data_IF_101515742498
#
_entry.id   IF_101515742498
#
_cell.length_a   1.000
_cell.length_b   1.000
_cell.length_c   1.000
_cell.angle_alpha   90.00
_cell.angle_beta   90.00
_cell.angle_gamma   90.00
#
_symmetry.space_group_name_H-M   'P 1'
#
loop_
_entity.id
_entity.type
_entity.pdbx_description
1 polymer ?
#
# COMPACT_ATOMS: atom_id res chain seq x y z
N UNK A 1 -14.41 12.09 27.95
CA UNK A 1 -14.49 11.75 25.81
C UNK A 1 -13.34 11.42 25.79
N UNK A 2 -13.18 9.87 25.85
CA UNK A 2 -12.14 8.93 25.61
C UNK A 2 -11.99 9.32 24.12
N UNK A 3 -10.70 9.49 23.40
CA UNK A 3 -10.79 9.54 21.73
C UNK A 3 -11.29 7.72 20.81
N UNK A 4 -11.77 7.73 19.96
CA UNK A 4 -11.94 6.10 19.50
C UNK A 4 -10.66 5.29 19.37
N UNK A 5 -10.35 4.10 19.57
CA UNK A 5 -9.26 3.39 19.38
C UNK A 5 -7.92 4.00 18.69
N UNK A 6 -8.96 3.23 17.82
CA UNK A 6 -8.36 3.57 16.09
C UNK A 6 -8.18 4.76 16.06
N UNK A 7 -8.31 6.33 16.36
CA UNK A 7 -7.79 7.42 15.75
C UNK A 7 -6.41 7.53 17.18
N UNK A 8 -6.32 7.61 18.24
CA UNK A 8 -5.73 6.78 19.34
C UNK A 8 -3.91 6.52 18.72
N UNK A 9 -4.17 4.71 18.07
CA UNK A 9 -3.31 4.53 17.08
C UNK A 9 -2.75 4.91 16.40
N UNK A 10 -3.71 5.47 15.36
CA UNK A 10 -3.00 6.36 14.01
C UNK A 10 -2.03 7.58 14.62
N UNK A 11 -2.58 8.59 15.68
CA UNK A 11 -1.64 9.01 16.63
C UNK A 11 -0.18 8.89 16.86
N UNK A 12 -0.29 7.43 17.17
CA UNK A 12 0.48 7.20 17.65
C UNK A 12 1.53 6.10 16.60
N UNK A 13 1.35 6.46 15.40
CA UNK A 13 1.90 5.80 14.48
C UNK A 13 1.91 4.18 14.24
N UNK A 14 1.04 4.09 14.86
CA UNK A 14 0.63 2.82 14.95
C UNK A 14 -0.73 2.03 13.33
N UNK A 15 -0.55 1.31 12.19
CA UNK A 15 -1.27 0.30 12.14
C UNK A 15 -2.02 -0.69 12.55
N UNK A 16 -3.27 -0.87 12.37
CA UNK A 16 -3.76 -2.40 13.22
C UNK A 16 -3.83 -3.02 12.06
N UNK A 17 -3.70 -4.68 12.27
CA UNK A 17 -4.01 -5.73 11.74
C UNK A 17 -4.91 -5.99 11.38
N UNK A 18 -6.14 -5.52 12.39
CA UNK A 18 -8.18 -5.96 12.14
C UNK A 18 -8.01 -4.40 13.00
N UNK A 19 -9.17 -4.27 12.81
CA UNK A 19 -10.22 -2.66 13.20
C UNK A 19 -10.76 -3.34 14.30
N UNK A 20 -11.68 -4.73 14.15
CA UNK A 20 -12.61 -4.72 14.96
C UNK A 20 -12.44 -5.58 16.77
N UNK A 21 -10.72 -5.84 17.15
CA UNK A 21 -10.54 -6.51 18.02
C UNK A 21 -8.70 -6.34 17.93
N UNK A 22 -8.12 -4.96 17.69
CA UNK A 22 -6.38 -5.08 17.98
C UNK A 22 -5.85 -5.89 18.16
N UNK A 23 -5.37 -7.01 18.08
CA UNK A 23 -4.63 -7.62 18.76
C UNK A 23 -3.22 -7.66 18.06
N UNK A 24 -2.80 -7.35 17.03
CA UNK A 24 -1.53 -6.84 16.17
C UNK A 24 -1.41 -5.41 15.85
N UNK A 25 -0.09 -5.20 16.09
CA UNK A 25 -0.09 -3.52 15.12
C UNK A 25 1.04 -3.22 14.93
N UNK A 26 1.44 -2.83 13.51
CA UNK A 26 2.71 -2.59 12.83
C UNK A 26 2.64 -0.80 12.83
N UNK A 27 4.44 -1.06 12.93
CA UNK A 27 4.73 0.83 13.32
C UNK A 27 4.47 0.71 11.49
N UNK A 28 4.00 2.65 11.20
CA UNK A 28 3.88 3.14 9.89
C UNK A 28 5.66 2.46 9.66
N UNK A 29 6.42 2.84 10.03
CA UNK A 29 8.31 3.13 9.98
C UNK A 29 8.33 1.51 9.12
N UNK A 30 7.97 0.15 9.85
CA UNK A 30 7.67 -1.03 8.90
C UNK A 30 7.62 -0.83 7.72
N UNK A 31 5.90 -0.42 7.91
CA UNK A 31 5.48 -0.17 6.51
C UNK A 31 6.12 0.45 5.54
N UNK A 32 6.54 1.44 6.03
CA UNK A 32 7.37 2.46 4.32
C UNK A 32 8.37 1.83 4.27
N UNK A 33 9.60 0.89 5.08
CA UNK A 33 10.60 -0.14 4.98
C UNK A 33 10.76 -0.89 4.09
N UNK A 34 8.92 -1.81 4.63
CA UNK A 34 8.77 -2.79 3.84
C UNK A 34 8.46 -2.49 2.40
N UNK A 35 7.79 -1.24 1.84
CA UNK A 35 7.65 -0.89 0.61
C UNK A 35 9.01 -0.41 -0.15
N UNK A 36 9.49 0.38 0.70
CA UNK A 36 10.84 1.28 0.02
C UNK A 36 11.46 -0.53 -0.34
N UNK A 37 12.13 -1.47 0.66
CA UNK A 37 12.86 -2.45 0.51
C UNK A 37 12.50 -3.49 -0.87
N UNK A 38 11.22 -3.67 -0.81
CA UNK A 38 10.64 -3.79 -2.21
C UNK A 38 10.40 -3.01 -3.26
N UNK A 39 10.72 -2.17 -3.34
CA UNK A 39 10.80 -1.16 -4.37
C UNK A 39 12.29 -0.92 -5.10
N UNK A 40 13.16 -0.85 -3.97
CA UNK A 40 14.58 -0.48 -4.47
C UNK A 40 15.62 -2.02 -4.14
N UNK A 41 15.63 -3.25 -3.52
CA UNK A 41 16.26 -4.30 -3.52
C UNK A 41 15.29 -5.20 -4.02
N UNK A 42 14.35 -5.40 -4.63
CA UNK A 42 13.45 -6.29 -5.22
C UNK A 42 13.27 -7.39 -4.03
N UNK A 43 13.35 -7.05 -2.96
CA UNK A 43 13.62 -8.03 -1.71
C UNK A 43 11.87 -8.88 -1.28
N UNK A 44 11.93 -9.66 -1.46
CA UNK A 44 10.42 -10.82 -1.38
C UNK A 44 10.16 -10.83 -0.09
N UNK A 45 8.65 -10.81 0.15
CA UNK A 45 8.24 -10.41 0.79
C UNK A 45 8.55 -11.11 2.62
N UNK A 46 8.74 -12.68 2.16
CA UNK A 46 9.34 -13.60 3.23
C UNK A 46 10.72 -13.10 3.87
N UNK A 47 11.52 -12.72 2.64
CA UNK A 47 12.62 -12.34 3.30
C UNK A 47 12.80 -11.28 3.67
N UNK A 48 11.85 -9.98 3.37
CA UNK A 48 12.05 -8.88 4.44
C UNK A 48 11.33 -9.58 5.86
N UNK A 49 10.19 -9.97 5.97
CA UNK A 49 9.68 -10.57 6.98
C UNK A 49 10.86 -11.56 7.88
N UNK A 50 12.04 -12.14 7.11
CA UNK A 50 13.08 -12.68 8.10
C UNK A 50 13.88 -11.79 8.19
N UNK A 51 14.05 -10.73 7.69
CA UNK A 51 14.92 -9.38 8.03
C UNK A 51 14.43 -8.91 9.30
N UNK A 52 12.94 -8.73 9.37
CA UNK A 52 12.52 -8.45 11.22
C UNK A 52 11.80 -9.24 11.99
N UNK A 53 12.32 -10.47 11.50
CA UNK A 53 11.95 -11.43 12.82
C UNK A 53 13.94 -10.95 13.41
N UNK A 54 14.60 -11.00 12.64
CA UNK A 54 16.08 -10.83 13.15
C UNK A 54 16.55 -9.57 13.91
N UNK A 55 15.42 -8.51 13.04
CA UNK A 55 15.71 -7.05 13.94
C UNK A 55 15.08 -6.96 15.22
N UNK A 56 13.99 -7.66 15.46
CA UNK A 56 13.03 -7.67 16.42
C UNK A 56 13.74 -8.73 17.93
N UNK A 57 14.19 -9.81 17.08
CA UNK A 57 15.15 -10.94 18.21
C UNK A 57 16.51 -11.45 17.35
N UNK A 58 17.56 -10.61 17.59
CA UNK A 58 18.93 -11.14 16.56
C UNK A 58 19.40 -12.59 17.00
N UNK A 59 19.30 -12.96 18.62
CA UNK A 59 19.33 -14.22 19.44
C UNK A 59 18.73 -14.98 19.20
N UNK A 60 17.39 -14.95 18.91
CA UNK A 60 16.21 -16.27 18.69
C UNK A 60 15.32 -15.82 18.01
N UNK A 61 15.63 -15.59 16.27
CA UNK A 61 14.43 -14.86 15.48
C UNK A 61 13.65 -16.06 15.54
N UNK A 62 13.09 -17.52 15.60
CA UNK A 62 12.78 -18.58 15.21
C UNK A 62 11.17 -18.59 16.42
N UNK A 63 11.93 -17.40 17.75
CA UNK A 63 10.71 -17.11 18.93
C UNK A 63 9.98 -16.19 18.85
N UNK A 64 10.65 -15.56 17.74
CA UNK A 64 9.13 -14.58 16.85
C UNK A 64 8.20 -14.93 16.81
N UNK A 65 6.88 -14.66 16.98
CA UNK A 65 5.49 -14.98 16.86
C UNK A 65 5.60 -14.47 15.00
N UNK A 66 4.61 -15.60 14.44
CA UNK A 66 4.51 -15.49 12.85
C UNK A 66 3.45 -14.34 12.51
N UNK A 67 3.54 -13.12 12.49
CA UNK A 67 2.82 -12.25 12.07
C UNK A 67 3.10 -11.80 10.35
N UNK A 68 3.53 -12.62 9.72
CA UNK A 68 3.59 -13.02 8.30
C UNK A 68 2.33 -12.48 7.39
N UNK A 69 1.43 -13.03 7.43
CA UNK A 69 0.06 -12.74 7.05
C UNK A 69 -0.37 -11.69 7.20
N UNK A 70 -0.32 -11.36 8.27
CA UNK A 70 -0.58 -10.06 8.96
C UNK A 70 0.08 -8.43 8.38
N UNK A 71 1.44 -8.96 8.11
CA UNK A 71 2.55 -7.89 7.72
C UNK A 71 1.80 -7.98 5.79
N UNK A 72 1.12 -8.78 5.64
CA UNK A 72 1.20 -8.98 3.98
C UNK A 72 -0.30 -8.54 3.94
N UNK A 73 -1.21 -8.41 4.91
CA UNK A 73 -2.69 -7.74 4.41
C UNK A 73 -2.18 -6.19 5.31
N UNK A 74 -1.70 -5.93 6.06
CA UNK A 74 -1.44 -4.23 6.77
C UNK A 74 -0.55 -3.69 5.30
N UNK A 75 0.52 -4.47 4.60
CA UNK A 75 1.32 -3.90 3.15
C UNK A 75 0.58 -3.42 2.27
N UNK A 76 -0.48 -4.22 1.91
CA UNK A 76 -1.41 -3.94 0.85
C UNK A 76 -2.30 -2.74 1.04
N UNK A 77 -3.00 -2.94 2.11
CA UNK A 77 -3.79 -1.56 2.65
C UNK A 77 -3.22 -0.49 2.76
N UNK A 78 -1.85 -0.56 3.65
CA UNK A 78 -1.09 0.73 3.39
C UNK A 78 -0.39 1.20 2.09
N UNK A 79 -0.35 0.14 1.12
CA UNK A 79 0.07 0.78 -0.31
C UNK A 79 -1.35 1.46 -1.00
N UNK A 80 -2.03 1.20 -0.63
CA UNK A 80 -3.78 1.54 -1.47
C UNK A 80 -3.97 2.69 -0.98
N UNK A 81 -3.53 3.31 1.03
CA UNK A 81 -3.48 4.24 1.48
C UNK A 81 -2.68 5.55 0.71
N UNK A 82 -1.25 4.49 0.68
CA UNK A 82 -0.08 5.73 0.11
C UNK A 82 -0.58 6.13 -1.27
N UNK A 83 -1.04 5.27 -2.77
CA UNK A 83 -1.97 5.93 -3.60
C UNK A 83 -2.89 6.78 -3.52
N UNK A 84 -3.77 6.53 -3.39
CA UNK A 84 -5.28 7.15 -2.29
C UNK A 84 -4.47 8.96 -2.27
N UNK A 85 -3.78 8.48 -1.03
CA UNK A 85 -3.31 10.14 -0.87
C UNK A 85 -2.27 10.63 -1.73
N UNK A 86 -1.65 10.18 -2.44
CA UNK A 86 -0.64 10.74 -3.44
C UNK A 86 -1.69 11.36 -4.97
N UNK A 87 -2.82 10.42 -5.17
CA UNK A 87 -3.53 11.35 -6.18
C UNK A 87 -4.73 12.20 -5.42
N UNK A 88 -4.72 12.44 -3.92
CA UNK A 88 -5.19 13.46 -3.43
C UNK A 88 -6.51 13.11 -2.79
N UNK A 89 -6.70 11.57 -2.90
CA UNK A 89 -8.05 11.08 -2.26
C UNK A 89 -8.17 10.87 -0.84
N UNK A 90 -7.13 11.30 -0.17
CA UNK A 90 -6.80 11.66 1.03
C UNK A 90 -8.12 11.83 2.38
N UNK A 91 -8.80 12.86 1.57
CA UNK A 91 -9.58 14.21 2.15
C UNK A 91 -10.84 13.73 1.60
N UNK A 92 -10.99 13.30 0.32
CA UNK A 92 -12.13 13.35 -0.17
C UNK A 92 -13.02 12.39 0.33
N UNK A 93 -14.52 13.05 0.02
CA UNK A 93 -15.59 11.46 0.26
C UNK A 93 -16.20 10.53 -1.07
N UNK A 94 -15.31 11.19 -2.12
CA UNK A 94 -15.89 10.22 -2.89
C UNK A 94 -14.64 9.05 -3.93
N UNK A 95 -14.98 7.93 -4.19
CA UNK A 95 -13.67 7.17 -4.76
C UNK A 95 -13.45 7.30 -6.25
N UNK A 96 -11.73 6.94 -6.11
CA UNK A 96 -11.64 7.51 -7.60
C UNK A 96 -12.37 6.10 -8.73
N UNK A 97 -12.42 7.19 -9.49
CA UNK A 97 -13.45 6.61 -11.01
C UNK A 97 -12.15 5.80 -11.35
N UNK A 98 -12.26 4.85 -12.25
CA UNK A 98 -11.82 3.94 -13.54
C UNK A 98 -10.33 4.58 -13.97
N UNK A 99 -9.45 4.45 -13.54
CA UNK A 99 -7.51 4.92 -14.18
C UNK A 99 -7.24 6.34 -13.32
N UNK A 100 -8.49 6.96 -12.52
CA UNK A 100 -8.21 8.37 -11.41
C UNK A 100 -6.70 7.59 -10.64
N UNK A 101 -6.03 6.64 -10.02
CA UNK A 101 -5.09 6.46 -9.30
C UNK A 101 -4.02 5.68 -10.26
N UNK A 102 -4.33 5.75 -11.58
CA UNK A 102 -3.23 5.07 -12.96
C UNK A 102 -2.25 6.48 -12.90
N UNK A 103 -0.74 6.06 -12.98
CA UNK A 103 0.09 6.82 -13.11
C UNK A 103 0.56 7.36 -14.92
N UNK A 104 0.34 8.22 -15.06
CA UNK A 104 0.00 8.77 -16.95
C UNK A 104 1.39 8.35 -17.04
N UNK A 105 1.32 7.16 -18.05
CA UNK A 105 2.52 6.61 -18.79
C UNK A 105 2.72 7.27 -20.28
N UNK A 106 3.87 8.30 -20.80
CA UNK A 106 3.54 8.96 -22.26
C UNK A 106 4.30 7.83 -23.01
N UNK A 107 4.36 6.60 -22.80
CA UNK A 107 4.51 5.11 -23.69
C UNK A 107 3.51 4.76 -24.36
N UNK A 108 2.46 4.39 -23.05
CA UNK A 108 1.21 4.03 -23.16
C UNK A 108 0.36 5.07 -24.36
N UNK A 109 -0.12 4.46 -25.37
CA UNK A 109 -1.16 4.89 -26.29
C UNK A 109 -2.16 5.87 -25.88
N UNK A 110 -2.13 7.08 -25.89
CA UNK A 110 -2.93 8.04 -25.28
C UNK A 110 -3.47 8.63 -26.58
N UNK A 111 -5.01 8.12 -27.04
CA UNK A 111 -5.79 9.03 -28.03
C UNK A 111 -6.06 10.57 -27.88
N UNK A 112 -5.23 11.21 -29.39
CA UNK A 112 -5.85 12.45 -29.04
C UNK A 112 -4.57 13.37 -28.37
N UNK A 113 -3.27 12.65 -27.59
CA UNK A 113 -1.88 12.85 -26.99
C UNK A 113 -0.86 12.52 -27.99
N UNK A 114 -1.08 10.95 -27.85
CA UNK A 114 0.53 10.56 -28.52
C UNK A 114 0.21 9.23 -29.86
N UNK A 115 -0.91 9.38 -29.78
CA UNK A 115 -1.57 8.55 -30.94
C UNK A 115 -2.62 8.85 -31.75
N UNK A 116 -2.94 8.60 -33.09
CA UNK A 116 -3.73 10.08 -33.22
C UNK A 116 -5.34 9.01 -32.91
N UNK A 117 -6.46 9.75 -32.96
CA UNK A 117 -7.62 8.91 -32.64
C UNK A 117 -8.06 8.03 -34.28
N UNK A 118 -8.08 6.49 -33.49
CA UNK A 118 -8.37 5.92 -34.79
C UNK A 118 -10.12 7.02 -35.33
N UNK A 119 -9.85 7.40 -36.84
CA UNK A 119 -11.62 7.74 -37.37
C UNK A 119 -11.73 6.35 -37.69
N UNK A 120 -13.39 6.36 -37.16
CA UNK A 120 -13.83 4.80 -36.86
C UNK A 120 -13.73 4.75 -37.90
N UNK A 121 -13.62 3.35 -39.17
CA UNK A 121 -13.80 2.43 -39.93
C UNK A 121 -15.37 2.57 -40.02
N UNK A 122 -15.61 4.05 -40.54
CA UNK A 122 -16.97 4.24 -41.51
C UNK A 122 -16.69 3.94 -42.69
N UNK A 123 -15.97 3.44 -42.82
CA UNK A 123 -16.39 3.53 -44.27
C UNK A 123 -16.78 2.19 -44.93
N UNK A 124 -18.00 2.06 -44.72
CA UNK A 124 -19.60 1.67 -45.13
C UNK A 124 -19.87 2.32 -45.98
N UNK A 125 -19.71 2.04 -47.21
CA UNK A 125 -20.84 2.62 -48.94
C UNK A 125 -20.53 3.62 -49.37
#
# INVERSE_FOLDING_TARGET
>A
NAMSPDIQMFRHRFFPASFNRPNTVFTFRVLNDFLLDSLECGTSAMNYYSKLRRMTSSMFPHLVPDRYRELMRVARQWRQLKTMKWHGFGHRSDNPSTGELALFCPACPQPGINVLLSEDESLDE
#
